data_IF_003612202954
#
_entry.id   IF_003612202954
#
_cell.length_a   1.000
_cell.length_b   1.000
_cell.length_c   1.000
_cell.angle_alpha   90.00
_cell.angle_beta   90.00
_cell.angle_gamma   90.00
#
_symmetry.space_group_name_H-M   'P 1'
#
loop_
_entity.id
_entity.type
_entity.pdbx_description
1 polymer ?
#
# COMPACT_ATOMS: atom_id res chain seq x y z
N UNK A 1 -21.82 21.66 -16.08
CA UNK A 1 -20.72 22.66 -14.91
C UNK A 1 -19.43 21.31 -15.52
N UNK A 2 -18.60 21.31 -15.83
CA UNK A 2 -17.59 20.16 -15.90
C UNK A 2 -16.28 20.43 -15.34
N UNK A 3 -16.14 19.54 -14.25
CA UNK A 3 -14.81 19.83 -13.39
C UNK A 3 -13.84 19.09 -14.05
N UNK A 4 -12.98 19.96 -15.04
CA UNK A 4 -11.69 19.75 -15.43
C UNK A 4 -10.80 19.41 -14.16
N UNK A 5 -10.47 17.83 -13.68
CA UNK A 5 -9.21 17.84 -12.89
C UNK A 5 -8.00 17.34 -13.45
N UNK A 6 -7.02 18.68 -12.94
CA UNK A 6 -6.02 18.84 -13.47
C UNK A 6 -4.81 17.57 -13.31
N UNK A 7 -4.43 16.96 -14.14
CA UNK A 7 -3.59 15.81 -13.74
C UNK A 7 -2.05 16.62 -13.10
N UNK A 8 -2.21 16.96 -12.05
CA UNK A 8 -1.27 17.43 -11.16
C UNK A 8 -0.54 16.05 -10.52
N UNK A 9 0.99 16.33 -10.95
CA UNK A 9 1.98 15.61 -10.18
C UNK A 9 2.88 14.60 -10.60
N UNK A 10 2.83 14.46 -11.80
CA UNK A 10 4.42 13.67 -12.72
C UNK A 10 5.90 14.51 -11.98
N UNK A 11 5.57 14.17 -11.04
CA UNK A 11 6.90 14.09 -9.99
C UNK A 11 7.75 13.32 -9.20
N UNK A 12 8.32 12.24 -8.95
CA UNK A 12 9.22 11.27 -8.73
C UNK A 12 7.66 10.96 -7.95
N UNK A 13 7.02 9.92 -8.53
CA UNK A 13 6.27 8.87 -7.61
C UNK A 13 7.40 8.10 -6.70
N UNK A 14 8.04 7.87 -5.45
CA UNK A 14 8.21 7.32 -4.75
C UNK A 14 6.86 6.06 -4.92
N UNK A 15 8.21 4.78 -5.58
CA UNK A 15 7.21 3.63 -5.71
C UNK A 15 5.89 3.13 -4.34
N UNK A 16 5.15 3.51 -4.48
CA UNK A 16 4.46 2.96 -2.99
C UNK A 16 3.11 2.93 -3.21
N UNK A 17 3.39 1.35 -3.11
CA UNK A 17 2.10 0.40 -3.26
C UNK A 17 1.00 0.23 -2.14
N UNK A 18 -0.27 0.46 -2.69
CA UNK A 18 -1.17 0.28 -1.89
C UNK A 18 -1.39 -0.96 -1.73
N UNK A 19 -1.41 -1.43 -0.04
CA UNK A 19 -1.88 -2.52 0.21
C UNK A 19 -3.20 -2.92 1.05
N UNK A 20 -4.27 -3.60 0.92
CA UNK A 20 -5.67 -3.86 2.00
C UNK A 20 -5.19 -4.47 2.89
N UNK A 21 -5.48 -4.36 3.92
CA UNK A 21 -5.66 -5.58 5.18
C UNK A 21 -6.30 -6.25 5.13
N UNK A 22 -6.19 -7.35 5.19
CA UNK A 22 -7.42 -8.55 5.51
C UNK A 22 -7.27 -9.40 6.33
N UNK A 23 -6.52 -8.80 7.72
CA UNK A 23 -5.87 -9.77 8.94
C UNK A 23 -7.35 -9.08 9.35
N UNK A 24 -8.22 -9.80 10.41
CA UNK A 24 -9.25 -9.36 10.86
C UNK A 24 -8.98 -8.64 12.27
N UNK A 25 -8.16 -8.80 13.07
CA UNK A 25 -7.14 -7.94 13.86
C UNK A 25 -6.97 -6.79 13.51
N UNK A 26 -6.60 -6.22 12.24
CA UNK A 26 -6.18 -5.53 11.71
C UNK A 26 -4.29 -5.94 11.68
N UNK A 27 -3.32 -5.07 10.83
CA UNK A 27 -2.00 -4.81 11.12
C UNK A 27 -1.48 -3.80 11.83
N UNK A 28 -0.46 -3.57 12.25
CA UNK A 28 0.38 -2.80 12.34
C UNK A 28 1.16 -2.39 11.60
N UNK A 29 1.02 -0.99 11.22
CA UNK A 29 1.57 -0.35 10.30
C UNK A 29 2.23 0.81 11.18
N UNK A 30 3.84 1.40 10.93
CA UNK A 30 4.55 2.15 11.43
C UNK A 30 4.23 2.64 12.78
N UNK A 31 4.09 1.60 13.44
CA UNK A 31 3.34 1.67 15.08
C UNK A 31 2.04 1.81 15.03
N UNK A 32 1.78 2.27 14.17
CA UNK A 32 0.17 2.04 14.16
C UNK A 32 -1.09 1.29 14.24
N UNK A 33 -2.27 1.01 14.51
CA UNK A 33 -2.89 -0.29 14.22
C UNK A 33 -4.31 0.05 13.28
N UNK A 34 -3.42 -0.60 12.11
CA UNK A 34 -4.72 -0.12 10.72
C UNK A 34 -6.07 -1.09 10.65
N UNK A 35 -6.82 -1.10 10.77
CA UNK A 35 -8.15 -1.94 10.61
C UNK A 35 -7.94 -2.92 9.76
N UNK A 36 -9.06 -4.25 9.72
CA UNK A 36 -8.94 -4.59 8.71
C UNK A 36 -9.70 -3.48 7.35
N UNK A 37 -9.67 -4.23 6.26
CA UNK A 37 -10.48 -3.52 5.02
C UNK A 37 -9.57 -2.03 4.83
N UNK A 38 -8.64 -1.62 5.60
CA UNK A 38 -8.12 -0.26 5.06
C UNK A 38 -6.94 -0.15 4.70
N UNK A 39 -6.23 0.67 3.84
CA UNK A 39 -5.57 0.15 2.43
C UNK A 39 -4.22 1.65 3.37
N UNK A 40 -2.99 0.63 3.37
CA UNK A 40 -1.81 1.25 3.58
C UNK A 40 -0.74 1.47 2.74
N UNK A 41 -0.11 2.86 2.66
CA UNK A 41 0.83 2.78 1.73
C UNK A 41 2.09 2.22 2.17
N UNK A 42 2.56 1.39 1.78
CA UNK A 42 3.84 0.95 1.98
C UNK A 42 5.42 1.14 1.42
N UNK A 43 6.10 1.30 2.57
CA UNK A 43 7.53 2.44 1.93
C UNK A 43 8.13 1.76 0.77
N UNK A 44 8.86 2.25 0.11
CA UNK A 44 9.44 2.07 -1.54
C UNK A 44 10.47 0.66 -1.23
N UNK A 45 11.15 0.16 -0.23
CA UNK A 45 12.02 -1.05 -0.41
C UNK A 45 10.60 -2.05 -0.10
N UNK A 46 10.26 -2.01 0.77
CA UNK A 46 8.95 -3.33 0.61
C UNK A 46 7.88 -3.24 -0.45
N UNK A 47 7.22 -2.15 -1.00
CA UNK A 47 6.98 -1.97 -2.79
C UNK A 47 7.78 -2.77 -3.37
N UNK A 48 8.90 -2.68 -3.57
CA UNK A 48 9.97 -3.37 -4.27
C UNK A 48 9.54 -5.02 -4.72
N UNK A 49 9.76 -5.15 -2.80
CA UNK A 49 9.41 -6.36 -2.47
C UNK A 49 8.20 -7.13 -3.39
N UNK A 50 7.60 -6.40 -2.97
CA UNK A 50 6.38 -6.78 -3.29
C UNK A 50 5.58 -6.55 -4.98
N UNK A 51 6.01 -5.75 -5.44
CA UNK A 51 6.18 -5.95 -7.20
C UNK A 51 6.47 -7.19 -7.75
N UNK A 52 8.36 -7.11 -6.76
CA UNK A 52 8.88 -7.75 -8.15
C UNK A 52 7.93 -9.40 -7.53
N UNK A 53 8.05 -9.66 -6.08
CA UNK A 53 7.55 -11.35 -6.07
C UNK A 53 5.70 -11.78 -5.45
N UNK A 54 5.16 -10.64 -5.81
CA UNK A 54 3.86 -10.78 -5.70
C UNK A 54 2.73 -9.80 -6.70
N UNK A 55 1.59 -10.91 -7.37
CA UNK A 55 0.81 -9.91 -8.18
C UNK A 55 -0.56 -9.63 -7.31
N UNK A 56 -0.96 -8.09 -8.00
CA UNK A 56 -2.17 -7.64 -7.57
C UNK A 56 -3.06 -8.74 -7.77
N UNK A 57 -3.29 -8.91 -6.37
CA UNK A 57 -4.90 -9.87 -5.58
C UNK A 57 -4.11 -10.55 -5.09
N UNK A 58 -2.61 -10.41 -4.69
CA UNK A 58 -2.02 -11.64 -4.14
C UNK A 58 -2.07 -11.56 -2.42
N UNK A 59 -1.95 -12.58 -1.10
CA UNK A 59 -1.96 -12.19 -0.08
C UNK A 59 -0.36 -11.89 0.41
N UNK A 60 -0.08 -10.59 0.66
CA UNK A 60 1.04 -10.38 1.06
C UNK A 60 0.86 -11.10 2.77
N UNK A 61 1.84 -11.31 2.92
CA UNK A 61 1.97 -11.71 4.65
C UNK A 61 3.56 -11.48 5.24
N UNK A 62 3.45 -10.24 6.33
CA UNK A 62 4.57 -9.91 6.71
C UNK A 62 5.22 -10.90 7.50
N UNK A 63 6.43 -11.65 7.16
CA UNK A 63 7.07 -13.14 8.02
C UNK A 63 7.90 -12.11 9.10
N UNK A 64 7.43 -11.42 10.46
CA UNK A 64 7.78 -10.49 11.41
C UNK A 64 9.45 -11.77 12.00
N UNK A 65 10.04 -10.90 11.86
CA UNK A 65 11.32 -11.35 12.31
C UNK A 65 11.28 -10.72 13.80
#
# INVERSE_FOLDING_TARGET
MSTTETPAEAGKQAKTVKVKITREKGHRHKGELVAKDATIDVSEDDAAIIVDQFKVGDRVTGKGN
#
